data_IF_654907486525
#
_entry.id   IF_654907486525
#
_cell.length_a   1.000
_cell.length_b   1.000
_cell.length_c   1.000
_cell.angle_alpha   90.00
_cell.angle_beta   90.00
_cell.angle_gamma   90.00
#
_symmetry.space_group_name_H-M   'P 1'
#
loop_
_entity.id
_entity.type
_entity.pdbx_description
1 polymer ?
#
# COMPACT_ATOMS: atom_id res chain seq x y z
N UNK A 1 -4.91 -15.72 -26.88
CA UNK A 1 -5.77 -15.10 -25.83
C UNK A 1 -5.22 -13.35 -25.70
N UNK A 2 -5.62 -12.42 -25.81
CA UNK A 2 -5.22 -11.29 -26.09
C UNK A 2 -4.44 -10.35 -25.20
N UNK A 3 -3.40 -9.62 -25.92
CA UNK A 3 -2.58 -9.13 -24.65
C UNK A 3 -2.88 -8.12 -23.36
N UNK A 4 -4.10 -7.42 -23.58
CA UNK A 4 -4.78 -6.75 -22.91
C UNK A 4 -5.83 -7.89 -21.71
N UNK A 5 -6.20 -9.10 -21.72
CA UNK A 5 -6.12 -9.76 -20.95
C UNK A 5 -5.08 -9.98 -19.63
N UNK A 6 -3.70 -10.23 -20.38
CA UNK A 6 -2.74 -10.27 -20.02
C UNK A 6 -1.84 -9.57 -19.08
N UNK A 7 -2.23 -8.23 -19.37
CA UNK A 7 -1.88 -6.77 -18.64
C UNK A 7 -3.01 -6.66 -17.35
N UNK A 8 -3.97 -6.77 -17.45
CA UNK A 8 -4.96 -6.69 -16.50
C UNK A 8 -4.75 -7.77 -15.41
N UNK A 9 -4.61 -9.34 -15.26
CA UNK A 9 -4.08 -9.92 -14.73
C UNK A 9 -3.04 -9.47 -13.82
N UNK A 10 -1.96 -9.12 -14.23
CA UNK A 10 -1.12 -8.48 -13.59
C UNK A 10 -1.18 -7.49 -12.63
N UNK A 11 -2.25 -6.65 -13.03
CA UNK A 11 -2.56 -5.07 -12.40
C UNK A 11 -2.93 -5.85 -10.98
N UNK A 12 -4.21 -7.07 -11.04
CA UNK A 12 -5.29 -7.92 -10.29
C UNK A 12 -3.93 -8.43 -9.21
N UNK A 13 -3.18 -9.12 -9.72
CA UNK A 13 -2.26 -9.90 -8.69
C UNK A 13 -0.99 -8.66 -8.18
N UNK A 14 -1.02 -7.91 -8.57
CA UNK A 14 0.06 -6.87 -7.77
C UNK A 14 -1.23 -6.33 -6.47
N UNK A 15 -2.25 -6.16 -6.36
CA UNK A 15 -3.42 -5.33 -5.92
C UNK A 15 -3.57 -6.17 -4.99
N UNK A 16 -3.80 -7.78 -5.43
CA UNK A 16 -3.43 -8.62 -4.32
C UNK A 16 -2.17 -8.92 -2.90
N UNK A 17 -1.48 -8.90 -3.72
CA UNK A 17 0.31 -8.45 -3.62
C UNK A 17 0.24 -7.42 -2.33
N UNK A 18 -0.47 -6.17 -2.79
CA UNK A 18 -0.66 -4.93 -1.94
C UNK A 18 -1.27 -4.98 -0.46
N UNK A 19 -2.36 -5.50 -1.14
CA UNK A 19 -3.68 -5.85 -0.01
C UNK A 19 -3.20 -6.81 0.64
N UNK A 20 -3.00 -7.84 0.74
CA UNK A 20 -2.37 -9.48 1.27
C UNK A 20 -1.00 -8.88 2.47
N UNK A 21 -0.20 -8.48 1.56
CA UNK A 21 0.94 -7.87 2.83
C UNK A 21 0.42 -6.62 3.59
N UNK A 22 -0.39 -5.99 3.90
CA UNK A 22 -0.87 -5.25 4.66
C UNK A 22 -1.89 -5.87 5.98
N UNK A 23 -2.56 -6.01 5.48
CA UNK A 23 -4.20 -7.09 6.03
C UNK A 23 -4.08 -8.58 6.15
N UNK A 24 -2.71 -9.05 5.65
CA UNK A 24 -2.79 -10.58 6.08
C UNK A 24 -2.67 -10.69 7.22
N UNK A 25 -3.64 -11.29 8.23
CA UNK A 25 -3.29 -11.79 9.66
C UNK A 25 -3.54 -12.83 9.93
N UNK A 26 -3.33 -14.11 10.81
CA UNK A 26 -3.23 -15.38 10.95
C UNK A 26 -3.15 -15.34 12.39
N UNK A 27 -3.51 -15.64 13.19
CA UNK A 27 -3.60 -16.54 14.88
C UNK A 27 -3.17 -17.93 15.17
N UNK A 28 -2.93 -18.60 13.89
CA UNK A 28 -2.48 -19.93 14.11
C UNK A 28 -0.40 -20.11 14.59
N UNK A 29 -0.07 -18.87 13.92
CA UNK A 29 1.32 -18.20 13.89
C UNK A 29 1.76 -17.69 15.30
N UNK A 30 2.76 -18.24 15.82
CA UNK A 30 3.22 -17.91 17.30
C UNK A 30 3.51 -16.05 17.40
N UNK A 31 3.37 -15.62 16.09
CA UNK A 31 3.61 -13.94 15.75
C UNK A 31 2.16 -14.04 14.94
N UNK A 32 1.03 -13.14 15.32
CA UNK A 32 -0.21 -13.52 14.92
C UNK A 32 0.13 -12.50 13.60
N UNK A 33 0.53 -11.30 13.91
CA UNK A 33 0.58 -9.96 12.37
C UNK A 33 2.27 -9.95 11.72
N UNK A 34 3.40 -10.05 12.55
CA UNK A 34 4.22 -9.96 11.02
C UNK A 34 4.34 -10.91 10.71
N UNK A 35 4.98 -12.17 10.87
CA UNK A 35 5.12 -13.77 10.44
C UNK A 35 4.07 -13.98 9.00
N UNK A 36 3.19 -13.99 9.19
CA UNK A 36 2.07 -14.37 8.10
C UNK A 36 2.00 -13.47 7.17
N UNK A 37 2.02 -11.84 7.51
CA UNK A 37 2.51 -10.83 6.28
C UNK A 37 3.52 -10.98 5.34
N UNK A 38 4.62 -11.69 6.36
CA UNK A 38 5.89 -12.14 5.25
C UNK A 38 5.94 -13.09 4.49
N UNK A 39 5.20 -13.95 5.36
CA UNK A 39 5.01 -15.21 4.34
C UNK A 39 4.29 -15.01 2.87
N UNK A 40 3.22 -14.31 3.35
CA UNK A 40 2.28 -14.20 1.99
C UNK A 40 2.84 -13.30 1.12
N UNK A 41 3.69 -12.32 1.60
CA UNK A 41 4.24 -11.22 0.70
C UNK A 41 5.45 -11.92 -0.04
N UNK A 42 6.46 -12.69 1.14
CA UNK A 42 7.10 -13.41 -0.59
C UNK A 42 6.50 -14.50 -1.29
N UNK A 43 5.38 -15.33 -1.09
CA UNK A 43 4.75 -15.92 -1.95
C UNK A 43 4.19 -15.55 -3.35
N UNK A 44 3.56 -14.29 -2.49
CA UNK A 44 2.54 -13.88 -3.70
C UNK A 44 3.61 -12.60 -4.53
N UNK A 45 5.05 -12.51 -4.01
CA UNK A 45 5.73 -11.97 -4.74
C UNK A 45 6.65 -12.60 -5.62
N UNK A 46 6.49 -14.01 -5.57
CA UNK A 46 7.08 -14.88 -5.80
C UNK A 46 6.54 -15.18 -7.31
N UNK A 47 4.78 -15.30 -7.59
CA UNK A 47 3.73 -15.79 -8.28
C UNK A 47 3.97 -14.46 -9.48
N UNK A 48 3.94 -13.23 -8.93
CA UNK A 48 4.18 -11.97 -9.92
C UNK A 48 5.37 -11.74 -10.27
N UNK A 49 6.31 -12.06 -10.19
CA UNK A 49 8.42 -12.03 -10.40
C UNK A 49 7.96 -13.17 -11.74
N UNK A 50 7.51 -14.45 -11.20
CA UNK A 50 7.42 -15.80 -12.44
C UNK A 50 6.26 -15.26 -13.18
N UNK A 51 5.28 -14.83 -13.12
CA UNK A 51 4.26 -14.10 -14.46
C UNK A 51 5.24 -12.99 -14.98
N UNK A 52 5.91 -12.33 -14.39
CA UNK A 52 6.13 -11.04 -15.11
C UNK A 52 7.69 -11.83 -16.39
N UNK A 53 8.29 -12.40 -15.57
CA UNK A 53 9.36 -13.11 -16.16
C UNK A 53 8.52 -14.09 -17.33
N UNK A 54 8.03 -14.61 -17.35
CA UNK A 54 6.88 -15.14 -18.42
C UNK A 54 6.53 -14.00 -19.57
N UNK A 55 5.44 -12.90 -19.16
CA UNK A 55 5.59 -12.29 -20.04
C UNK A 55 6.45 -11.27 -20.47
N UNK A 56 7.64 -11.03 -20.41
CA UNK A 56 8.68 -10.54 -20.83
C UNK A 56 9.07 -11.50 -21.58
N UNK A 57 9.72 -12.70 -21.67
CA UNK A 57 10.17 -13.73 -22.57
C UNK A 57 9.15 -13.90 -23.39
N UNK A 58 7.90 -14.08 -23.81
CA UNK A 58 6.80 -14.35 -24.27
C UNK A 58 6.33 -12.58 -25.44
N UNK A 59 6.22 -11.53 -24.91
CA UNK A 59 5.95 -10.63 -25.42
C UNK A 59 7.14 -9.42 -25.54
N UNK A 60 7.11 -8.73 -25.81
CA UNK A 60 7.97 -7.68 -26.20
C UNK A 60 7.41 -6.44 -25.84
N UNK A 61 7.65 -6.03 -24.48
CA UNK A 61 6.79 -4.68 -23.52
C UNK A 61 7.25 -3.53 -24.21
N UNK A 62 7.08 -2.50 -24.79
CA UNK A 62 7.90 -0.95 -25.27
C UNK A 62 7.19 -0.22 -24.80
N UNK A 63 5.78 -0.38 -25.73
CA UNK A 63 4.91 0.92 -25.74
C UNK A 63 3.96 1.46 -24.19
N UNK A 64 3.64 0.06 -23.57
CA UNK A 64 2.93 0.24 -22.15
C UNK A 64 3.77 0.60 -20.87
N UNK A 65 4.87 1.26 -20.84
CA UNK A 65 5.25 1.07 -19.33
C UNK A 65 5.11 2.21 -18.75
N UNK A 66 4.90 3.17 -19.21
CA UNK A 66 3.81 4.80 -18.32
C UNK A 66 2.61 4.15 -17.59
N UNK A 67 1.63 3.90 -19.29
CA UNK A 67 0.71 3.48 -18.34
C UNK A 67 0.51 2.93 -17.24
N UNK A 68 1.61 1.57 -17.07
CA UNK A 68 1.41 0.38 -15.93
C UNK A 68 1.76 1.10 -14.52
N UNK A 69 3.05 2.18 -14.99
CA UNK A 69 3.51 2.76 -13.49
C UNK A 69 2.80 3.14 -12.91
N UNK A 70 1.56 4.47 -13.62
CA UNK A 70 0.63 4.86 -13.03
C UNK A 70 -0.35 4.06 -12.79
N UNK A 71 -0.63 2.92 -13.11
CA UNK A 71 -1.77 2.33 -12.58
C UNK A 71 -1.05 1.59 -11.51
N UNK A 72 -0.10 0.69 -11.17
CA UNK A 72 0.45 0.33 -9.97
C UNK A 72 0.64 1.50 -9.09
N UNK A 73 0.95 2.66 -9.13
CA UNK A 73 1.06 3.71 -8.45
C UNK A 73 -0.24 3.84 -7.73
N UNK A 74 -1.32 3.82 -8.54
CA UNK A 74 -2.62 4.00 -8.08
C UNK A 74 -3.15 3.17 -7.10
N UNK A 75 -2.78 1.75 -7.23
CA UNK A 75 -2.90 0.96 -6.82
C UNK A 75 -1.99 1.34 -4.98
N UNK A 76 -1.25 1.18 -5.07
CA UNK A 76 -0.64 1.27 -3.78
C UNK A 76 -0.90 2.60 -2.88
N UNK A 77 -1.28 3.32 -3.23
CA UNK A 77 -2.05 4.72 -3.35
C UNK A 77 -3.48 4.33 -2.51
N UNK A 78 -4.36 3.73 -3.14
CA UNK A 78 -5.28 2.95 -2.64
C UNK A 78 -5.22 2.51 -1.30
N UNK A 79 -4.31 1.29 -1.60
CA UNK A 79 -3.96 0.47 -0.43
C UNK A 79 -3.49 1.42 0.60
N UNK A 80 -2.31 2.25 0.85
CA UNK A 80 -2.13 3.20 1.72
C UNK A 80 -3.13 4.21 2.11
N UNK A 81 -4.26 4.26 1.82
CA UNK A 81 -5.23 5.09 1.90
C UNK A 81 -6.37 4.34 2.92
N UNK A 82 -6.01 3.33 2.36
CA UNK A 82 -6.80 1.98 3.02
C UNK A 82 -6.59 1.91 4.82
N UNK A 83 -5.49 1.64 4.40
CA UNK A 83 -4.22 1.34 6.01
C UNK A 83 -5.10 2.83 6.60
N UNK A 84 -4.51 3.92 6.26
CA UNK A 84 -4.61 5.33 7.19
C UNK A 84 -6.24 4.95 7.55
N UNK A 85 -7.02 5.05 6.54
CA UNK A 85 -8.29 4.85 7.34
C UNK A 85 -8.90 3.41 8.56
N UNK A 86 -8.01 2.84 8.28
CA UNK A 86 -7.83 1.51 9.50
C UNK A 86 -7.29 2.06 10.32
N UNK A 87 -6.46 2.57 10.42
CA UNK A 87 -5.96 3.33 12.19
C UNK A 87 -6.71 4.29 12.15
N UNK A 88 -7.25 5.31 11.81
CA UNK A 88 -8.12 6.29 11.93
C UNK A 88 -9.38 5.76 12.76
N UNK A 89 -9.84 4.79 12.16
CA UNK A 89 -11.08 4.07 12.23
C UNK A 89 -11.11 3.23 14.14
N UNK A 90 -9.48 2.81 14.22
CA UNK A 90 -9.26 2.28 15.29
C UNK A 90 -8.70 3.32 16.72
N UNK A 91 -8.92 4.48 16.43
CA UNK A 91 -8.94 5.73 17.57
C UNK A 91 -10.18 5.97 18.00
N UNK A 92 -11.15 5.47 16.58
CA UNK A 92 -12.65 5.68 17.46
C UNK A 92 -13.43 4.70 18.14
N UNK A 93 -12.33 3.74 18.43
CA UNK A 93 -12.78 2.79 19.86
C UNK A 93 -13.40 1.07 19.39
N UNK A 94 -13.58 1.28 17.88
CA UNK A 94 -13.89 -0.08 17.23
C UNK A 94 -13.24 -1.49 17.71
N UNK A 95 -11.67 -1.18 18.06
CA UNK A 95 -10.99 -2.24 18.34
C UNK A 95 -9.67 -1.44 19.10
N UNK A 96 -9.89 -1.66 20.46
CA UNK A 96 -9.31 -1.12 21.46
C UNK A 96 -8.58 -2.43 21.68
N UNK A 97 -7.26 -2.91 21.31
CA UNK A 97 -6.50 -4.15 21.98
C UNK A 97 -5.66 -3.76 23.30
N UNK A 98 -5.51 -2.93 23.55
CA UNK A 98 -4.20 -2.20 24.19
C UNK A 98 -4.69 -0.46 25.01
N UNK A 99 -4.36 -0.17 26.08
CA UNK A 99 -4.46 0.84 26.49
C UNK A 99 -3.46 2.29 26.20
N UNK A 100 -3.01 1.61 25.15
CA UNK A 100 -1.53 2.81 25.15
C UNK A 100 -2.66 3.74 23.64
N UNK A 101 -2.87 4.99 23.64
CA UNK A 101 -3.03 5.72 22.08
C UNK A 101 -2.30 5.58 21.20
N UNK A 102 -1.66 4.61 20.80
CA UNK A 102 -0.75 4.34 19.46
C UNK A 102 -1.78 3.59 18.51
N UNK A 103 -1.91 4.85 17.01
CA UNK A 103 -2.45 4.44 16.18
C UNK A 103 -1.15 2.97 15.27
N UNK A 104 -1.97 1.90 14.88
CA UNK A 104 -0.83 0.84 14.72
C UNK A 104 -1.70 0.37 13.56
N UNK A 105 -2.83 0.82 13.07
CA UNK A 105 -3.57 0.21 12.22
C UNK A 105 -3.83 -1.54 12.06
N UNK A 106 -3.29 -2.72 10.74
CA UNK A 106 -2.94 -3.69 10.85
C UNK A 106 -1.70 -4.08 11.38
N UNK A 107 -0.65 -3.04 11.96
CA UNK A 107 0.36 -3.51 12.14
C UNK A 107 0.45 -3.77 13.73
N UNK A 108 1.49 -4.14 14.38
CA UNK A 108 1.49 -4.48 15.35
C UNK A 108 2.56 -3.20 16.31
N UNK A 109 3.16 -2.42 15.55
CA UNK A 109 3.95 -1.25 16.01
C UNK A 109 3.90 0.08 14.99
N UNK A 110 3.38 1.29 15.64
CA UNK A 110 3.01 2.70 15.23
C UNK A 110 4.19 2.26 13.66
N UNK A 111 5.81 2.17 14.25
CA UNK A 111 6.46 2.07 13.16
C UNK A 111 6.35 1.57 12.42
N UNK A 112 6.01 0.58 12.03
CA UNK A 112 5.65 -0.50 10.79
C UNK A 112 4.37 0.26 10.50
N UNK A 113 3.33 0.62 10.70
CA UNK A 113 2.31 1.14 9.83
C UNK A 113 2.78 3.17 9.45
N UNK A 114 4.05 3.72 10.01
CA UNK A 114 4.18 5.20 9.70
C UNK A 114 5.01 4.76 8.16
N UNK A 115 5.72 3.86 8.58
CA UNK A 115 6.78 3.74 7.09
C UNK A 115 5.97 2.99 6.15
N UNK A 116 5.25 2.42 6.22
CA UNK A 116 4.78 1.77 5.33
C UNK A 116 3.22 3.03 4.47
N UNK A 117 2.86 4.22 5.78
CA UNK A 117 1.86 5.35 4.41
C UNK A 117 2.71 6.12 4.08
N UNK A 118 4.54 5.99 5.08
CA UNK A 118 5.75 7.09 3.74
C UNK A 118 6.21 6.42 3.24
N UNK A 119 5.86 5.55 2.38
CA UNK A 119 6.65 4.67 1.37
C UNK A 119 5.38 4.69 0.40
N UNK A 120 4.09 4.89 0.62
CA UNK A 120 2.86 5.03 -0.56
C UNK A 120 2.91 6.60 -0.95
N UNK A 121 3.72 7.55 -0.05
CA UNK A 121 3.66 8.84 0.01
C UNK A 121 3.98 9.49 -1.38
N UNK A 122 5.37 9.11 -2.08
CA UNK A 122 5.46 9.75 -3.09
C UNK A 122 4.78 9.29 -4.47
N UNK A 123 3.89 8.56 -3.74
CA UNK A 123 2.82 7.80 -5.21
C UNK A 123 1.73 9.21 -5.32
N UNK A 124 1.53 9.70 -3.84
CA UNK A 124 0.32 10.97 -4.26
C UNK A 124 0.84 11.92 -4.76
N UNK A 125 2.19 11.89 -5.20
CA UNK A 125 2.66 13.09 -5.92
C UNK A 125 2.48 13.09 -7.02
N UNK A 126 2.57 11.86 -7.65
CA UNK A 126 2.37 11.64 -9.31
C UNK A 126 0.17 11.81 -9.44
N UNK A 127 -0.23 11.59 -8.78
CA UNK A 127 -1.69 11.98 -8.44
C UNK A 127 -2.06 13.31 -8.55
N UNK A 128 -1.24 14.46 -7.63
CA UNK A 128 -1.43 15.59 -7.68
C UNK A 128 -0.75 16.62 -8.96
N UNK A 129 0.14 15.73 -9.47
CA UNK A 129 0.62 16.31 -11.12
C UNK A 129 -0.13 15.42 -12.37
N UNK A 130 -1.16 15.01 -12.37
CA UNK A 130 -2.20 14.99 -12.61
C UNK A 130 -3.07 16.07 -13.48
N UNK A 131 -3.06 16.61 -15.03
CA UNK A 131 -3.89 16.69 -15.72
C UNK A 131 -5.36 17.33 -14.69
N UNK A 132 -5.91 16.13 -14.51
CA UNK A 132 -7.74 16.43 -14.41
C UNK A 132 -7.44 17.10 -12.70
N UNK A 133 -7.96 18.14 -12.25
CA UNK A 133 -8.28 18.53 -11.49
C UNK A 133 -8.64 17.65 -10.45
N UNK A 134 -9.93 16.75 -10.71
CA UNK A 134 -10.79 16.08 -10.05
C UNK A 134 -9.59 14.73 -9.31
N UNK A 135 -8.84 14.44 -9.91
CA UNK A 135 -7.54 13.23 -9.57
C UNK A 135 -6.60 14.14 -8.83
N UNK A 136 -6.23 15.30 -9.16
CA UNK A 136 -5.52 16.50 -7.49
C UNK A 136 -6.18 16.78 -6.41
N UNK A 137 -7.22 16.56 -6.88
CA UNK A 137 -8.45 17.05 -5.42
C UNK A 137 -8.29 15.82 -4.62
N UNK A 138 -8.67 14.45 -5.01
CA UNK A 138 -8.49 13.48 -4.89
C UNK A 138 -7.37 13.12 -4.11
N UNK A 139 -6.17 13.34 -4.75
CA UNK A 139 -4.83 12.71 -4.47
C UNK A 139 -4.07 13.51 -3.18
N UNK A 140 -4.59 15.04 -3.34
CA UNK A 140 -4.39 16.00 -2.05
C UNK A 140 -5.03 15.10 -0.73
N UNK A 141 -6.75 15.01 -0.93
CA UNK A 141 -7.21 14.61 0.22
C UNK A 141 -6.55 13.22 0.73
N UNK A 142 -5.93 12.23 -0.27
CA UNK A 142 -5.90 11.29 0.17
C UNK A 142 -4.18 11.52 1.06
N UNK A 143 -3.46 12.60 0.21
CA UNK A 143 -2.10 12.65 1.10
C UNK A 143 -2.37 13.44 2.58
N UNK A 144 -3.37 14.00 2.58
CA UNK A 144 -3.81 14.76 3.69
C UNK A 144 -3.83 13.88 4.79
N UNK A 145 -5.06 12.51 4.16
CA UNK A 145 -5.18 11.70 5.51
C UNK A 145 -4.15 11.21 5.67
N UNK A 146 -3.19 10.97 5.00
CA UNK A 146 -2.05 10.04 4.96
C UNK A 146 -1.00 10.80 6.05
N UNK A 147 -0.74 11.88 5.92
CA UNK A 147 -0.09 12.97 7.07
C UNK A 147 -0.91 12.53 8.58
N UNK A 148 -2.41 12.83 8.43
CA UNK A 148 -2.92 13.04 9.68
C UNK A 148 -2.77 12.05 10.34
N UNK A 149 -2.95 10.75 9.92
CA UNK A 149 -2.62 9.28 10.17
C UNK A 149 -1.23 8.52 10.51
N UNK A 150 -0.22 9.36 10.28
CA UNK A 150 1.32 8.93 10.30
C UNK A 150 1.55 9.94 11.56
N UNK A 151 0.36 11.61 12.19
CA UNK A 151 0.92 12.39 12.96
C UNK A 151 0.16 11.80 14.25
N UNK A 152 -0.80 11.11 14.30
CA UNK A 152 -1.56 10.43 15.27
C UNK A 152 -1.12 9.01 15.49
N UNK A 153 -0.19 8.79 14.21
CA UNK A 153 0.62 7.10 15.00
C UNK A 153 1.74 7.82 15.96
N UNK A 154 2.26 8.63 16.28
CA UNK A 154 3.21 9.23 17.05
C UNK A 154 4.86 8.57 16.41
N UNK A 155 4.76 7.99 15.60
CA UNK A 155 6.08 7.34 14.92
C UNK A 155 6.89 8.90 14.57
N UNK A 156 8.04 8.83 15.81
CA UNK A 156 9.24 9.39 15.11
C UNK A 156 10.07 9.66 14.30
N UNK A 157 9.53 8.58 13.63
CA UNK A 157 10.51 8.03 12.52
C UNK A 157 9.66 8.12 11.03
N UNK A 158 8.25 8.53 11.49
CA UNK A 158 7.31 8.23 9.84
C UNK A 158 7.51 9.63 10.14
N UNK A 159 7.26 10.88 11.36
CA UNK A 159 7.39 12.41 10.88
C UNK A 159 8.70 13.03 10.36
N UNK A 160 9.55 12.35 10.84
CA UNK A 160 11.33 12.63 9.99
C UNK A 160 10.65 12.20 8.84
N UNK A 161 10.02 10.89 8.11
CA UNK A 161 10.21 10.52 6.44
C UNK A 161 9.78 11.34 6.06
N UNK A 162 8.05 11.58 6.59
CA UNK A 162 7.31 12.90 5.47
C UNK A 162 7.60 14.33 5.29
N UNK A 163 8.81 14.01 6.71
CA UNK A 163 9.35 16.33 6.82
C UNK A 163 10.58 16.09 5.80
N UNK A 164 11.16 14.81 5.02
CA UNK A 164 12.36 14.56 4.10
C UNK A 164 12.20 14.24 2.90
N UNK A 165 10.65 14.37 2.32
CA UNK A 165 10.15 14.04 1.13
C UNK A 165 10.10 14.80 0.65
#
# INVERSE_FOLDING_TARGET
MGIGKMIRTSHYLFAALCLGSLFACSRQFTDSYIVPKWCFTVFMLFIVLAYEAVNILFYRQNEQKDTRIFVYGFIIVISCFLQAMFGVVQILGFFQISTTLWVTGSFDNPAGFAACLCAGFPFVGFLLSDSNKYIRYVGGLIGFVIVIAVILSQSRAGIMSIAFI
#
